data_IF_114730770282
#
_entry.id   IF_114730770282
#
_cell.length_a   1.000
_cell.length_b   1.000
_cell.length_c   1.000
_cell.angle_alpha   90.00
_cell.angle_beta   90.00
_cell.angle_gamma   90.00
#
_symmetry.space_group_name_H-M   'P 1'
#
loop_
_entity.id
_entity.type
_entity.pdbx_description
1 polymer ?
#
# COMPACT_ATOMS: atom_id res chain seq x y z
N UNK A 1 11.68 18.71 31.03
CA UNK A 1 11.53 17.62 29.90
C UNK A 1 9.71 17.60 29.28
N UNK A 2 9.81 16.67 30.17
CA UNK A 2 8.03 15.84 29.65
C UNK A 2 6.91 17.35 29.91
N UNK A 3 7.13 18.21 30.85
CA UNK A 3 6.36 19.09 30.87
C UNK A 3 5.94 19.74 29.90
N UNK A 4 7.50 20.44 29.11
CA UNK A 4 7.13 21.25 28.33
C UNK A 4 6.48 20.46 27.26
N UNK A 5 6.59 18.95 26.69
CA UNK A 5 6.35 18.39 25.65
C UNK A 5 5.11 18.29 25.92
N UNK A 6 4.40 18.37 26.98
CA UNK A 6 3.17 18.42 26.84
C UNK A 6 2.37 19.53 26.93
N UNK A 7 2.69 20.87 26.97
CA UNK A 7 2.19 22.39 26.94
C UNK A 7 2.74 22.57 25.16
N UNK A 8 3.83 21.68 24.56
CA UNK A 8 3.31 21.72 23.05
C UNK A 8 1.95 20.87 22.13
N UNK A 9 2.41 19.86 23.07
CA UNK A 9 1.14 18.64 22.60
C UNK A 9 0.07 19.58 22.38
N UNK A 10 -0.61 20.20 23.46
CA UNK A 10 -1.14 20.65 23.78
C UNK A 10 -1.76 22.70 23.08
N UNK A 11 -0.79 23.08 23.46
CA UNK A 11 -0.51 24.32 22.23
C UNK A 11 -1.08 23.63 20.41
N UNK A 12 -0.74 22.58 19.90
CA UNK A 12 -0.81 22.15 18.78
C UNK A 12 -2.34 22.29 18.36
N UNK A 13 -2.68 20.69 20.17
CA UNK A 13 -4.11 20.60 20.01
C UNK A 13 -4.93 21.51 19.62
N UNK A 14 -4.80 22.76 20.55
CA UNK A 14 -6.22 23.74 20.27
C UNK A 14 -5.79 24.64 19.40
N UNK A 15 -4.49 24.85 18.74
CA UNK A 15 -4.18 25.30 17.20
C UNK A 15 -5.22 24.93 16.25
N UNK A 16 -5.23 23.75 16.39
CA UNK A 16 -5.97 22.94 15.22
C UNK A 16 -7.56 23.07 15.67
N UNK A 17 -7.96 22.92 16.66
CA UNK A 17 -9.03 22.41 17.30
C UNK A 17 -10.00 24.32 16.96
N UNK A 18 -8.51 24.93 17.24
CA UNK A 18 -9.46 26.47 16.39
C UNK A 18 -9.97 26.80 15.03
N UNK A 19 -9.42 25.95 14.15
CA UNK A 19 -9.49 25.21 12.89
C UNK A 19 -10.92 25.04 12.36
N UNK A 20 -10.79 23.89 13.14
CA UNK A 20 -11.49 22.82 13.05
C UNK A 20 -12.05 22.24 14.46
N UNK A 21 -13.89 22.48 14.56
CA UNK A 21 -14.36 21.99 16.00
C UNK A 21 -14.60 20.51 15.76
N UNK A 22 -14.42 19.93 15.15
CA UNK A 22 -14.51 18.10 14.99
C UNK A 22 -13.61 17.53 15.48
N UNK A 23 -12.03 18.52 15.79
CA UNK A 23 -10.97 18.10 16.56
C UNK A 23 -11.27 17.62 18.08
N UNK A 24 -12.37 17.96 18.74
CA UNK A 24 -12.59 17.34 19.86
C UNK A 24 -13.62 16.26 19.72
N UNK A 25 -14.61 15.92 19.21
CA UNK A 25 -14.90 15.07 19.21
C UNK A 25 -14.08 13.31 18.04
N UNK A 26 -12.90 14.16 17.74
CA UNK A 26 -11.63 13.13 16.87
C UNK A 26 -10.69 12.99 18.22
N UNK A 27 -10.81 13.20 18.95
CA UNK A 27 -10.25 12.84 20.82
C UNK A 27 -10.85 11.57 21.13
N UNK A 28 -12.24 11.36 20.58
CA UNK A 28 -12.68 9.90 21.02
C UNK A 28 -12.29 8.81 20.07
N UNK A 29 -11.63 8.66 19.53
CA UNK A 29 -11.31 7.94 18.57
C UNK A 29 -9.32 8.01 17.75
N UNK A 30 -8.83 6.56 18.36
CA UNK A 30 -7.43 6.25 17.52
C UNK A 30 -6.97 7.21 16.43
N UNK A 31 -6.58 8.06 16.23
CA UNK A 31 -5.68 8.37 14.87
C UNK A 31 -4.80 7.98 14.31
N UNK A 32 -5.33 7.41 12.82
CA UNK A 32 -4.16 7.17 11.69
C UNK A 32 -3.50 8.92 11.16
N UNK A 33 -2.81 8.25 10.36
CA UNK A 33 -1.90 9.25 9.69
C UNK A 33 -2.85 10.02 8.72
N UNK A 34 -3.39 9.10 7.81
CA UNK A 34 -5.04 9.97 7.12
C UNK A 34 -5.62 10.78 7.72
N UNK A 35 -6.45 10.42 9.15
CA UNK A 35 -6.91 11.21 9.60
C UNK A 35 -6.88 12.57 10.17
N UNK A 36 -4.84 12.51 10.61
CA UNK A 36 -4.36 13.22 11.25
C UNK A 36 -4.26 14.58 10.41
N UNK A 37 -3.40 14.42 8.99
CA UNK A 37 -3.90 14.94 7.23
C UNK A 37 -5.21 15.73 7.65
N UNK A 38 -6.24 14.65 7.41
CA UNK A 38 -7.67 15.58 7.33
C UNK A 38 -7.63 16.77 8.58
N UNK A 39 -7.59 16.41 9.38
CA UNK A 39 -7.74 17.11 10.43
C UNK A 39 -7.24 18.72 10.44
N UNK A 40 -5.57 18.25 9.82
CA UNK A 40 -4.62 19.36 9.80
C UNK A 40 -5.00 20.30 8.37
N UNK A 41 -5.36 19.54 7.15
CA UNK A 41 -5.35 19.81 6.04
C UNK A 41 -7.05 20.21 5.10
N UNK A 42 -7.76 19.95 5.82
CA UNK A 42 -9.36 19.84 5.73
C UNK A 42 -9.80 18.42 4.81
N UNK A 43 -11.31 18.16 5.56
CA UNK A 43 -11.86 16.93 5.56
C UNK A 43 -12.19 16.80 4.25
N UNK A 44 -12.11 15.46 3.43
CA UNK A 44 -12.30 15.17 2.26
C UNK A 44 -11.69 15.60 0.93
N UNK A 45 -10.54 16.84 1.16
CA UNK A 45 -9.86 16.60 0.22
C UNK A 45 -9.37 15.46 -0.27
N UNK A 46 -9.20 14.96 -1.70
CA UNK A 46 -9.03 13.85 -1.98
C UNK A 46 -7.25 13.75 -1.58
N UNK A 47 -6.73 12.86 -1.10
CA UNK A 47 -5.46 12.33 -1.03
C UNK A 47 -4.86 13.08 -2.62
N UNK A 48 -3.76 13.33 -2.66
CA UNK A 48 -2.98 13.43 -4.25
C UNK A 48 -2.87 12.36 -4.97
N UNK A 49 -3.77 12.21 -5.91
CA UNK A 49 -4.08 11.40 -6.68
C UNK A 49 -2.83 10.26 -6.97
N UNK A 50 -3.23 9.20 -6.73
CA UNK A 50 -1.77 8.25 -7.12
C UNK A 50 -1.42 8.88 -8.40
N UNK A 51 -0.45 8.74 -8.50
CA UNK A 51 0.06 8.74 -10.24
C UNK A 51 -0.77 8.57 -11.82
N UNK A 52 -1.33 9.00 -12.12
CA UNK A 52 -2.12 8.97 -12.80
C UNK A 52 -1.64 7.77 -13.90
N UNK A 53 -2.47 6.70 -14.41
CA UNK A 53 -1.16 5.81 -15.49
C UNK A 53 -1.41 6.57 -16.66
N UNK A 54 -0.44 7.08 -17.34
CA UNK A 54 -0.99 7.65 -18.80
C UNK A 54 -1.29 6.13 -20.03
N UNK A 55 -2.20 6.63 -21.00
CA UNK A 55 -2.27 5.59 -22.07
C UNK A 55 -1.10 4.81 -22.47
N UNK A 56 0.03 5.65 -22.78
CA UNK A 56 1.31 4.74 -23.19
C UNK A 56 1.61 3.95 -21.80
N UNK A 57 1.66 4.00 -20.69
CA UNK A 57 2.39 2.97 -19.60
C UNK A 57 0.67 1.93 -19.42
N UNK A 58 -0.53 2.05 -19.76
CA UNK A 58 -1.35 1.36 -20.16
C UNK A 58 -1.26 0.25 -21.67
N UNK A 59 -1.07 0.93 -22.43
CA UNK A 59 -0.52 0.35 -23.63
C UNK A 59 0.45 -0.94 -23.27
N UNK A 60 2.14 -0.15 -22.75
CA UNK A 60 3.11 -1.01 -22.27
C UNK A 60 2.54 -1.99 -21.80
N UNK A 61 1.79 -1.96 -20.59
CA UNK A 61 1.77 -2.94 -19.86
C UNK A 61 0.71 -4.42 -20.67
N UNK A 62 -0.13 -3.24 -21.12
CA UNK A 62 -1.25 -4.77 -21.59
C UNK A 62 -0.27 -4.90 -22.63
N UNK A 63 0.95 -4.91 -23.52
CA UNK A 63 1.30 -5.80 -24.58
C UNK A 63 2.42 -6.54 -23.76
N UNK A 64 3.33 -6.12 -22.42
CA UNK A 64 3.98 -7.00 -21.47
C UNK A 64 2.97 -7.96 -21.66
N UNK A 65 1.83 -7.87 -20.45
CA UNK A 65 1.24 -8.69 -19.79
C UNK A 65 0.62 -9.72 -20.75
N UNK A 66 0.38 -9.77 -22.24
CA UNK A 66 0.00 -10.83 -23.34
C UNK A 66 1.23 -11.09 -23.70
N UNK A 67 2.22 -10.69 -23.94
CA UNK A 67 3.73 -11.67 -24.34
C UNK A 67 3.64 -12.96 -23.18
N UNK A 68 3.62 -12.24 -21.67
CA UNK A 68 4.09 -13.11 -20.76
C UNK A 68 3.40 -13.96 -20.03
N UNK A 69 2.13 -13.87 -20.67
CA UNK A 69 0.49 -15.13 -20.07
C UNK A 69 1.14 -16.11 -20.49
N UNK A 70 1.67 -16.34 -21.49
CA UNK A 70 1.61 -18.00 -21.93
C UNK A 70 3.09 -18.71 -21.53
N UNK A 71 3.37 -17.92 -20.72
CA UNK A 71 4.62 -17.88 -19.94
C UNK A 71 4.58 -19.21 -18.88
N UNK A 72 5.53 -19.96 -18.77
CA UNK A 72 5.60 -21.10 -17.48
C UNK A 72 6.13 -20.40 -16.08
N UNK A 73 6.28 -18.68 -16.16
CA UNK A 73 7.01 -18.25 -15.05
C UNK A 73 6.12 -18.05 -13.85
N UNK A 74 6.28 -18.40 -12.77
CA UNK A 74 5.88 -18.83 -11.52
C UNK A 74 5.26 -17.07 -11.01
N UNK A 75 5.98 -16.10 -11.33
CA UNK A 75 5.52 -14.72 -10.80
C UNK A 75 5.86 -14.16 -12.34
N UNK A 76 4.56 -13.51 -12.61
CA UNK A 76 4.59 -12.79 -14.03
C UNK A 76 4.59 -11.42 -13.63
N UNK A 77 4.35 -10.89 -12.63
CA UNK A 77 4.11 -9.50 -11.70
C UNK A 77 5.58 -9.11 -11.47
N UNK A 78 6.67 -9.99 -10.92
CA UNK A 78 8.20 -9.26 -11.17
C UNK A 78 8.51 -9.61 -12.09
N UNK A 79 8.48 -10.11 -12.95
CA UNK A 79 8.75 -10.10 -14.76
C UNK A 79 8.21 -8.90 -15.00
N UNK A 80 7.33 -8.58 -15.41
CA UNK A 80 6.38 -7.09 -15.52
C UNK A 80 7.13 -5.97 -14.64
N UNK A 81 7.36 -5.88 -13.31
CA UNK A 81 8.55 -5.05 -12.84
C UNK A 81 9.32 -4.59 -13.23
N UNK A 82 10.29 -5.62 -13.65
CA UNK A 82 11.19 -5.52 -14.07
C UNK A 82 11.62 -4.78 -15.61
N UNK A 83 10.32 -5.11 -16.65
CA UNK A 83 10.44 -4.57 -17.86
C UNK A 83 9.95 -3.41 -18.40
N UNK A 84 9.07 -3.29 -16.76
CA UNK A 84 7.87 -1.70 -17.25
C UNK A 84 9.32 -0.32 -17.14
N UNK A 85 9.50 0.68 -18.25
CA UNK A 85 9.74 1.60 -18.32
C UNK A 85 10.00 2.97 -17.46
N UNK A 86 9.19 2.70 -16.39
CA UNK A 86 9.00 3.40 -14.80
C UNK A 86 9.41 2.25 -14.05
N UNK A 87 10.06 2.89 -13.20
CA UNK A 87 10.63 2.04 -12.07
C UNK A 87 10.08 2.40 -11.02
N UNK A 88 9.40 3.28 -10.82
CA UNK A 88 8.68 4.45 -9.46
C UNK A 88 7.65 3.30 -9.41
N UNK A 89 7.12 2.18 -10.15
CA UNK A 89 6.04 1.80 -9.82
C UNK A 89 5.93 0.60 -8.89
N UNK A 90 5.15 0.04 -7.65
CA UNK A 90 5.28 -0.63 -7.29
C UNK A 90 4.63 -2.10 -7.55
N UNK A 91 4.64 -3.10 -6.97
CA UNK A 91 3.79 -4.23 -7.34
C UNK A 91 2.30 -4.49 -7.26
N UNK A 92 2.25 -3.66 -5.89
CA UNK A 92 0.72 -3.27 -5.78
C UNK A 92 -0.15 -2.15 -7.10
N UNK A 93 0.77 -1.68 -7.28
CA UNK A 93 0.26 -0.44 -8.43
C UNK A 93 -0.03 -1.22 -9.77
N UNK A 94 0.84 -1.83 -10.09
CA UNK A 94 0.87 -2.96 -10.89
C UNK A 94 -0.32 -4.10 -10.97
N UNK A 95 -0.50 -4.16 -9.97
CA UNK A 95 -1.77 -5.48 -10.06
C UNK A 95 -3.19 -4.93 -9.80
N UNK A 96 -3.04 -3.56 -8.95
CA UNK A 96 -4.45 -2.68 -9.37
C UNK A 96 -5.05 -2.73 -10.58
N UNK A 97 -3.12 -2.04 -11.08
CA UNK A 97 -3.84 -1.55 -12.86
C UNK A 97 -4.28 -2.38 -13.58
N UNK A 98 -3.48 -3.93 -13.48
CA UNK A 98 -4.11 -5.15 -14.31
C UNK A 98 -5.61 -5.75 -14.02
N UNK A 99 -5.84 -5.60 -12.79
CA UNK A 99 -7.73 -5.85 -12.43
C UNK A 99 -8.31 -4.55 -13.24
N UNK A 100 -8.15 -3.50 -13.17
CA UNK A 100 -8.64 -2.26 -13.45
C UNK A 100 -9.09 -2.33 -14.73
N UNK A 101 -7.87 -2.78 -15.52
CA UNK A 101 -7.90 -2.84 -17.09
C UNK A 101 -8.81 -4.19 -17.31
N UNK A 102 -9.32 -4.90 -16.51
CA UNK A 102 -10.19 -6.14 -16.62
C UNK A 102 -9.15 -7.36 -17.36
N UNK A 103 -7.53 -7.00 -17.54
CA UNK A 103 -6.76 -8.21 -17.89
C UNK A 103 -6.85 -9.28 -17.09
N UNK A 104 -7.06 -9.35 -15.34
CA UNK A 104 -7.29 -10.22 -14.41
C UNK A 104 -8.53 -10.36 -13.79
N UNK A 105 -9.38 -11.10 -13.55
CA UNK A 105 -10.70 -11.27 -13.00
C UNK A 105 -10.45 -11.34 -11.29
N UNK A 106 -9.19 -11.45 -11.04
CA UNK A 106 -8.76 -11.07 -9.56
C UNK A 106 -7.54 -11.24 -8.93
N UNK A 107 -6.94 -9.97 -8.05
CA UNK A 107 -5.64 -9.74 -7.99
C UNK A 107 -5.15 -11.04 -6.61
N UNK A 108 -5.82 -12.24 -6.91
CA UNK A 108 -5.50 -13.50 -6.32
C UNK A 108 -4.78 -14.44 -7.30
N UNK A 109 -5.26 -14.49 -8.40
CA UNK A 109 -4.24 -14.95 -9.87
C UNK A 109 -2.81 -14.86 -9.76
N UNK A 110 -2.40 -13.54 -9.39
CA UNK A 110 -1.01 -12.86 -9.63
C UNK A 110 -0.61 -12.90 -8.35
N UNK A 111 -0.65 -13.84 -7.12
CA UNK A 111 -0.12 -14.20 -5.96
C UNK A 111 1.14 -14.64 -5.91
N UNK A 112 1.88 -14.59 -6.36
CA UNK A 112 2.88 -15.51 -5.71
C UNK A 112 2.74 -16.67 -5.10
N UNK A 113 2.85 -17.87 -5.50
CA UNK A 113 2.62 -18.89 -4.93
C UNK A 113 3.57 -18.98 -3.51
N UNK A 114 2.94 -19.00 -2.10
CA UNK A 114 3.43 -19.38 -0.91
C UNK A 114 4.11 -20.62 -1.01
N UNK A 115 5.35 -21.00 -1.29
CA UNK A 115 6.42 -21.88 -0.79
C UNK A 115 6.02 -21.64 0.61
N UNK A 116 5.04 -22.56 1.67
CA UNK A 116 5.22 -22.94 3.04
C UNK A 116 6.25 -22.80 3.20
N UNK A 117 6.86 -22.01 4.52
CA UNK A 117 8.00 -22.76 5.33
C UNK A 117 7.59 -23.60 5.54
N UNK A 118 8.33 -24.80 5.55
CA UNK A 118 8.34 -25.91 5.87
C UNK A 118 9.29 -25.60 7.63
N UNK A 119 8.31 -25.32 8.65
CA UNK A 119 8.30 -25.12 9.55
C UNK A 119 9.15 -26.75 10.27
N UNK A 120 10.04 -26.82 10.37
CA UNK A 120 10.93 -27.46 11.03
C UNK A 120 10.51 -27.44 12.33
N UNK A 121 9.13 -28.36 13.09
CA UNK A 121 8.83 -28.11 14.58
C UNK A 121 9.91 -28.94 15.30
N UNK A 122 10.89 -28.31 15.81
CA UNK A 122 11.52 -29.18 16.96
C UNK A 122 10.58 -30.30 17.63
N UNK A 123 11.03 -31.53 17.43
CA UNK A 123 10.59 -32.77 18.21
C UNK A 123 11.92 -32.55 19.28
N UNK A 124 11.10 -32.94 20.38
CA UNK A 124 12.17 -33.41 21.83
C UNK A 124 13.49 -34.69 21.36
N UNK A 125 13.02 -35.69 20.25
CA UNK A 125 13.90 -36.22 20.03
C UNK A 125 15.16 -35.90 19.60
N UNK A 126 15.57 -34.27 18.77
CA UNK A 126 16.43 -33.85 18.44
C UNK A 126 17.58 -33.34 19.67
N UNK A 127 16.82 -33.42 20.86
CA UNK A 127 17.91 -32.79 21.99
C UNK A 127 18.63 -33.63 22.44
N UNK A 128 18.82 -35.18 21.88
CA UNK A 128 19.44 -36.32 22.77
C UNK A 128 21.00 -36.76 21.83
N UNK A 129 21.23 -35.74 20.12
CA UNK A 129 22.36 -36.36 20.12
C UNK A 129 23.50 -35.53 20.19
#
# INVERSE_FOLDING_TARGET
ELVTFAKYVLNRFFAVAAQNNKAYVELLFWKNVGAVREMTEGYGKESEKQPAWTEEEEEELRKLYTEHRDSEVPDIVETLLSLISNSARTRRQVVTQLVRMGLVDNAKELKKQKIGTRIVLWTEEQELE
#
